data_IF_521822861493
#
_entry.id   IF_521822861493
#
_cell.length_a   1.000
_cell.length_b   1.000
_cell.length_c   1.000
_cell.angle_alpha   90.00
_cell.angle_beta   90.00
_cell.angle_gamma   90.00
#
_symmetry.space_group_name_H-M   'P 1'
#
loop_
_entity.id
_entity.type
_entity.pdbx_description
1 polymer ?
#
# COMPACT_ATOMS: atom_id res chain seq x y z
N UNK A 1 9.53 9.35 14.97
CA UNK A 1 8.52 9.67 14.15
C UNK A 1 8.74 9.40 12.07
N UNK A 2 7.96 7.92 12.51
CA UNK A 2 8.36 7.53 10.69
C UNK A 2 7.05 8.34 9.74
N UNK A 3 7.56 8.52 8.77
CA UNK A 3 6.21 9.32 7.95
C UNK A 3 6.14 8.93 6.90
N UNK A 4 5.20 8.50 6.50
CA UNK A 4 4.49 8.09 5.34
C UNK A 4 3.67 8.74 4.22
N UNK A 5 3.61 8.84 2.71
CA UNK A 5 3.22 8.84 1.93
C UNK A 5 2.45 7.79 0.67
N UNK A 6 1.00 8.28 0.91
CA UNK A 6 0.50 7.44 0.27
C UNK A 6 0.44 8.00 -1.56
N UNK A 7 0.30 7.30 -2.62
CA UNK A 7 -0.39 7.45 -3.98
C UNK A 7 -1.16 6.18 -4.30
N UNK A 8 -2.69 6.36 -4.36
CA UNK A 8 -3.40 5.24 -4.30
C UNK A 8 -4.25 5.41 -5.31
N UNK A 9 -4.56 4.38 -6.56
CA UNK A 9 -5.63 4.14 -7.29
C UNK A 9 -6.65 3.08 -6.48
N UNK A 10 -6.35 2.11 -6.86
CA UNK A 10 -7.89 0.81 -6.76
C UNK A 10 -8.13 0.80 -5.00
N UNK A 11 -6.80 1.73 -4.27
CA UNK A 11 -7.52 1.45 -2.78
C UNK A 11 -8.03 3.07 -2.39
N UNK A 12 -8.25 3.77 -3.17
CA UNK A 12 -9.45 4.98 -3.37
C UNK A 12 -8.95 5.96 -1.94
N UNK A 13 -8.02 6.00 -1.56
CA UNK A 13 -7.32 6.88 -0.54
C UNK A 13 -7.48 5.96 1.17
N UNK A 14 -8.09 4.83 0.37
CA UNK A 14 -8.65 4.73 1.69
C UNK A 14 -7.21 3.97 2.81
N UNK A 15 -5.83 3.72 2.51
CA UNK A 15 -4.73 3.34 2.98
C UNK A 15 -4.19 4.96 4.09
N UNK A 16 -4.12 5.96 3.45
CA UNK A 16 -3.34 6.69 4.11
C UNK A 16 -4.44 7.29 4.95
N UNK A 17 -5.97 7.25 4.81
CA UNK A 17 -7.10 7.59 6.31
C UNK A 17 -6.81 6.16 6.90
N UNK A 18 -6.46 5.33 6.58
CA UNK A 18 -6.75 3.98 8.20
C UNK A 18 -5.56 4.31 8.81
N UNK A 19 -3.69 4.36 7.91
CA UNK A 19 -2.37 4.57 8.70
C UNK A 19 -2.91 5.27 9.60
N UNK A 20 -3.37 6.98 9.11
CA UNK A 20 -3.80 8.07 9.93
C UNK A 20 -4.86 7.81 11.33
N UNK A 21 -5.55 7.21 11.14
CA UNK A 21 -6.78 7.01 12.21
C UNK A 21 -6.27 5.79 13.21
N UNK A 22 -5.26 4.93 12.82
CA UNK A 22 -4.22 3.97 13.05
C UNK A 22 -3.13 4.67 14.41
N UNK A 23 -2.49 5.66 13.90
CA UNK A 23 -1.61 6.70 14.20
C UNK A 23 -2.16 7.18 15.55
N UNK A 24 -3.31 8.36 15.09
CA UNK A 24 -3.81 8.97 15.84
C UNK A 24 -4.32 8.46 17.17
N UNK A 25 -4.74 7.04 16.94
CA UNK A 25 -5.78 5.99 17.98
C UNK A 25 -7.03 6.88 17.81
N UNK A 26 -7.57 7.24 17.04
CA UNK A 26 -9.17 7.44 16.33
C UNK A 26 -9.68 6.33 16.95
N UNK A 27 -10.99 6.12 17.26
CA UNK A 27 -12.31 6.01 18.25
C UNK A 27 -13.26 5.86 17.24
N UNK A 28 -14.51 4.61 17.05
CA UNK A 28 -15.67 4.99 17.09
C UNK A 28 -15.60 5.70 15.40
N UNK A 29 -16.73 6.46 15.14
CA UNK A 29 -16.80 6.22 13.54
C UNK A 29 -15.83 7.01 12.97
N UNK A 30 -14.64 7.56 13.97
CA UNK A 30 -13.43 7.72 13.16
C UNK A 30 -12.12 7.32 12.83
N UNK A 31 -12.50 6.01 13.87
CA UNK A 31 -11.67 5.17 14.03
C UNK A 31 -11.10 4.26 12.73
N UNK A 32 -10.12 3.11 12.42
CA UNK A 32 -9.75 2.27 11.82
C UNK A 32 -10.96 1.48 11.24
N UNK A 33 -11.39 1.47 10.05
CA UNK A 33 -11.99 -0.13 10.05
C UNK A 33 -11.54 -1.31 9.65
N UNK A 34 -10.35 -1.14 9.88
CA UNK A 34 -9.17 -1.99 10.25
C UNK A 34 -8.48 -2.45 11.26
N UNK A 35 -9.05 -1.81 12.51
CA UNK A 35 -8.65 -1.99 13.75
C UNK A 35 -8.69 -3.79 14.34
N UNK A 36 -9.51 -4.86 14.04
CA UNK A 36 -9.15 -5.81 14.16
C UNK A 36 -7.98 -6.43 13.35
N UNK A 37 -8.09 -5.97 12.34
CA UNK A 37 -6.60 -6.82 11.57
C UNK A 37 -5.72 -6.39 12.02
N UNK A 38 -5.72 -4.77 12.71
CA UNK A 38 -4.26 -4.62 13.12
C UNK A 38 -3.89 -4.94 14.41
N UNK A 39 -4.90 -4.95 15.53
CA UNK A 39 -4.65 -6.00 16.69
C UNK A 39 -4.28 -7.37 16.36
N UNK A 40 -4.63 -7.77 15.43
CA UNK A 40 -4.66 -9.12 15.05
C UNK A 40 -2.70 -9.61 14.54
N UNK A 41 -2.70 -8.65 14.04
CA UNK A 41 -1.03 -8.91 13.03
C UNK A 41 -0.38 -8.46 14.06
N UNK A 42 -0.77 -7.42 15.19
CA UNK A 42 0.36 -6.71 16.11
C UNK A 42 0.50 -7.98 17.31
N UNK A 43 -0.37 -8.83 17.27
CA UNK A 43 -0.98 -9.93 18.56
C UNK A 43 0.56 -10.65 17.52
N UNK A 44 0.23 -11.20 16.85
CA UNK A 44 1.36 -12.14 15.67
C UNK A 44 2.62 -11.18 15.78
N UNK A 45 2.96 -10.44 15.69
CA UNK A 45 4.19 -9.41 15.82
C UNK A 45 4.79 -9.38 17.13
N UNK A 46 4.16 -9.74 18.46
CA UNK A 46 4.69 -9.58 19.79
C UNK A 46 4.72 -11.02 20.22
N UNK A 47 4.24 -12.35 19.61
CA UNK A 47 4.59 -13.65 19.46
C UNK A 47 6.10 -13.64 18.92
N UNK A 48 6.31 -13.02 17.83
CA UNK A 48 7.21 -13.47 17.33
C UNK A 48 8.52 -12.72 18.15
N UNK A 49 8.22 -11.46 18.55
CA UNK A 49 9.07 -10.68 19.37
C UNK A 49 9.51 -11.35 20.50
N UNK A 50 8.61 -12.10 21.52
CA UNK A 50 9.12 -12.89 22.29
C UNK A 50 9.68 -14.03 22.09
N UNK A 51 9.50 -14.70 20.65
CA UNK A 51 10.39 -15.69 20.63
C UNK A 51 11.74 -15.40 19.98
N UNK A 52 12.00 -14.32 20.01
CA UNK A 52 13.11 -13.87 19.12
C UNK A 52 13.79 -13.31 19.95
N UNK A 53 13.20 -12.92 21.30
CA UNK A 53 13.73 -12.24 22.75
C UNK A 53 14.18 -10.67 22.06
N UNK A 54 13.13 -10.33 21.31
CA UNK A 54 13.02 -8.99 21.03
C UNK A 54 12.61 -8.01 22.29
N UNK A 55 13.28 -6.75 22.23
CA UNK A 55 12.75 -6.24 23.60
C UNK A 55 11.40 -5.05 23.49
N UNK A 56 10.78 -4.96 22.14
CA UNK A 56 9.70 -4.29 22.05
C UNK A 56 9.21 -4.66 20.24
N UNK A 57 8.01 -4.01 20.05
CA UNK A 57 7.69 -3.99 19.17
C UNK A 57 7.49 -2.36 18.56
N UNK A 58 6.38 -2.35 17.12
CA UNK A 58 7.01 -0.14 16.91
C UNK A 58 5.15 0.10 17.42
N UNK A 59 5.56 1.01 18.09
CA UNK A 59 4.78 2.18 18.65
C UNK A 59 3.92 2.95 17.41
N UNK A 60 2.84 2.30 16.67
CA UNK A 60 1.94 3.46 15.69
C UNK A 60 1.58 4.66 15.86
N UNK A 61 2.01 5.10 17.41
CA UNK A 61 1.90 6.90 17.76
C UNK A 61 3.03 7.15 17.01
N UNK A 62 4.38 6.14 16.81
CA UNK A 62 5.31 6.89 15.94
C UNK A 62 5.07 7.04 14.38
N UNK A 63 4.10 6.95 14.17
CA UNK A 63 3.57 6.76 12.54
C UNK A 63 2.91 8.20 12.33
N UNK A 64 3.49 9.38 11.16
CA UNK A 64 2.49 10.25 10.56
C UNK A 64 2.56 10.17 8.97
N UNK A 65 0.92 10.48 9.00
CA UNK A 65 0.84 10.74 7.22
C UNK A 65 1.21 11.79 6.61
N UNK A 66 1.98 12.02 5.88
CA UNK A 66 2.04 13.72 5.45
C UNK A 66 1.31 13.74 4.44
N UNK A 67 0.88 12.79 3.47
CA UNK A 67 -0.62 12.77 2.10
C UNK A 67 -0.71 11.82 1.86
N UNK A 68 -2.05 11.24 1.30
CA UNK A 68 -2.64 10.79 0.72
C UNK A 68 -3.37 11.17 -0.67
N UNK A 69 -2.64 10.50 -2.07
CA UNK A 69 -3.14 10.89 -2.73
C UNK A 69 -3.96 9.93 -3.79
N UNK A 70 -4.95 10.66 -4.43
CA UNK A 70 -5.98 9.60 -5.35
C UNK A 70 -5.36 9.73 -6.51
N UNK A 71 -4.58 9.22 -7.11
CA UNK A 71 -3.85 9.46 -8.53
C UNK A 71 -4.49 8.32 -9.83
N UNK A 72 -5.68 8.39 -9.84
CA UNK A 72 -6.16 7.15 -10.83
C UNK A 72 -5.92 7.52 -12.23
N UNK A 73 -5.41 8.79 -12.72
CA UNK A 73 -5.36 9.26 -13.99
C UNK A 73 -3.95 9.00 -14.50
N UNK A 74 -3.37 9.15 -15.92
CA UNK A 74 -2.53 9.00 -16.29
C UNK A 74 -1.82 10.65 -16.46
N UNK A 75 -2.98 12.07 -16.41
CA UNK A 75 -2.41 13.09 -16.83
C UNK A 75 -1.81 13.60 -14.93
N UNK A 76 -2.50 13.00 -13.44
CA UNK A 76 -2.18 13.45 -12.34
C UNK A 76 -0.97 12.08 -12.26
N UNK A 77 -0.28 11.35 -12.77
CA UNK A 77 0.70 10.32 -12.80
C UNK A 77 1.85 11.49 -13.43
N UNK A 78 1.85 12.17 -14.31
CA UNK A 78 2.64 13.50 -14.96
C UNK A 78 2.55 14.31 -13.80
N UNK A 79 1.70 15.34 -14.08
CA UNK A 79 1.52 16.46 -13.04
C UNK A 79 1.55 16.47 -11.60
N UNK A 80 0.83 15.36 -10.87
CA UNK A 80 0.95 15.35 -9.01
C UNK A 80 2.06 14.57 -8.94
N UNK A 81 2.50 13.06 -9.60
CA UNK A 81 3.42 12.50 -8.81
C UNK A 81 4.85 12.78 -9.66
N UNK A 82 4.89 13.90 -11.01
CA UNK A 82 6.10 14.65 -11.52
C UNK A 82 7.08 12.79 -12.64
N UNK A 83 6.25 11.72 -12.39
CA UNK A 83 6.91 10.90 -13.29
C UNK A 83 6.77 11.06 -14.37
N UNK A 84 8.07 11.49 -15.35
CA UNK A 84 8.29 11.90 -16.76
C UNK A 84 8.08 10.90 -17.47
N UNK A 85 8.61 9.35 -17.03
CA UNK A 85 8.14 8.29 -18.14
C UNK A 85 7.65 7.45 -17.28
N UNK A 86 5.60 7.55 -16.98
CA UNK A 86 5.01 6.44 -16.53
C UNK A 86 5.18 5.33 -17.42
N UNK A 87 4.93 3.83 -16.53
CA UNK A 87 4.78 2.72 -17.70
C UNK A 87 3.54 3.34 -18.62
N UNK A 88 3.57 2.54 -19.69
CA UNK A 88 2.75 3.14 -20.98
C UNK A 88 1.08 1.92 -20.63
N UNK A 89 0.13 2.89 -20.26
CA UNK A 89 -0.80 1.94 -20.06
C UNK A 89 -1.53 1.14 -21.07
N UNK A 90 -2.00 -0.38 -21.12
CA UNK A 90 -2.73 -1.07 -22.16
C UNK A 90 -3.95 -0.17 -22.92
N UNK A 91 -4.58 0.30 -21.93
CA UNK A 91 -5.81 1.42 -22.28
C UNK A 91 -6.12 2.44 -20.97
N UNK A 92 -6.93 3.82 -21.79
CA UNK A 92 -7.54 4.81 -21.02
C UNK A 92 -8.48 5.00 -21.17
N UNK A 93 -9.24 4.52 -19.97
CA UNK A 93 -10.96 4.61 -19.59
C UNK A 93 -10.88 6.08 -19.21
N UNK A 94 -11.30 7.15 -19.59
CA UNK A 94 -11.47 8.43 -19.51
C UNK A 94 -9.99 8.82 -18.62
N UNK A 95 -9.15 8.79 -19.61
CA UNK A 95 -7.52 8.59 -18.82
C UNK A 95 -7.26 8.13 -17.71
N UNK A 96 -8.31 7.14 -17.20
CA UNK A 96 -7.74 6.12 -15.98
C UNK A 96 -7.26 5.11 -16.75
N UNK A 97 -5.38 4.99 -16.01
CA UNK A 97 -4.71 3.81 -16.59
C UNK A 97 -4.86 2.75 -16.18
N UNK A 98 -4.88 1.39 -17.44
CA UNK A 98 -5.20 -0.11 -17.45
C UNK A 98 -3.86 -0.41 -17.57
N UNK A 99 -3.84 -1.74 -16.59
CA UNK A 99 -2.27 -2.26 -16.57
C UNK A 99 -2.63 -3.92 -16.74
N UNK A 100 -2.20 -4.76 -17.08
CA UNK A 100 -1.55 -6.08 -16.37
C UNK A 100 -0.88 -6.15 -15.08
N UNK A 101 -0.94 -7.18 -14.59
CA UNK A 101 -0.30 -7.32 -13.28
C UNK A 101 1.01 -7.00 -13.15
N UNK A 102 1.80 -7.22 -14.34
CA UNK A 102 3.22 -6.62 -14.47
C UNK A 102 3.24 -5.18 -14.34
N UNK A 103 2.14 -4.58 -15.19
CA UNK A 103 2.39 -2.78 -15.52
C UNK A 103 2.08 -2.23 -14.17
N UNK A 104 1.22 -2.94 -13.38
CA UNK A 104 0.51 -2.61 -12.32
C UNK A 104 1.71 -2.61 -11.21
N UNK A 105 2.06 -3.45 -10.99
CA UNK A 105 3.24 -3.91 -10.08
C UNK A 105 4.23 -3.08 -10.43
N UNK A 106 5.14 -2.38 -11.43
CA UNK A 106 6.05 -1.53 -12.07
C UNK A 106 5.68 -0.37 -11.46
N UNK A 107 3.93 0.18 -12.06
CA UNK A 107 3.18 1.51 -11.77
C UNK A 107 3.22 1.87 -10.55
N UNK A 108 3.03 0.53 -9.32
CA UNK A 108 2.72 0.73 -8.16
C UNK A 108 3.99 1.21 -7.39
N UNK A 109 5.11 0.64 -8.11
CA UNK A 109 6.80 1.11 -7.39
C UNK A 109 6.84 2.68 -7.85
N UNK A 110 6.82 3.14 -9.09
CA UNK A 110 7.14 4.36 -9.50
C UNK A 110 6.42 5.00 -8.86
N UNK A 111 4.84 5.06 -8.34
CA UNK A 111 3.86 5.61 -7.46
C UNK A 111 4.25 5.53 -6.85
N UNK A 112 5.18 4.88 -5.55
CA UNK A 112 4.92 4.68 -4.28
C UNK A 112 6.85 5.74 -4.08
N UNK A 113 7.69 5.91 -5.09
CA UNK A 113 8.59 6.70 -4.94
C UNK A 113 8.09 7.89 -5.17
N UNK A 114 7.27 8.05 -6.05
CA UNK A 114 7.32 9.20 -6.26
C UNK A 114 6.25 10.29 -5.23
N UNK A 115 5.62 9.74 -4.86
CA UNK A 115 5.09 9.82 -3.34
C UNK A 115 5.81 10.26 -2.31
N UNK A 116 6.68 9.02 -1.76
CA UNK A 116 7.85 9.60 -0.91
C UNK A 116 8.73 10.62 -1.00
N UNK A 117 9.08 11.01 -2.30
CA UNK A 117 10.00 11.78 -3.02
C UNK A 117 9.45 13.43 -2.92
N UNK A 118 8.10 13.36 -3.41
CA UNK A 118 7.36 14.45 -2.94
C UNK A 118 7.23 14.90 -2.10
N UNK A 119 6.92 13.95 -0.95
CA UNK A 119 6.18 13.92 0.61
C UNK A 119 7.43 14.90 1.64
N UNK A 120 8.67 14.03 0.95
CA UNK A 120 10.37 14.27 1.73
C UNK A 120 9.69 13.08 2.80
N UNK A 121 9.22 12.19 2.41
CA UNK A 121 8.61 10.64 3.77
C UNK A 121 9.53 9.88 3.99
N UNK A 122 9.55 8.77 4.75
CA UNK A 122 10.23 7.92 5.47
C UNK A 122 10.08 6.75 4.89
N UNK A 123 8.57 6.41 3.85
CA UNK A 123 7.87 5.02 3.84
C UNK A 123 6.88 5.56 2.54
N UNK A 124 7.20 5.59 1.11
CA UNK A 124 6.38 5.50 0.25
C UNK A 124 5.44 4.40 -0.09
N UNK A 125 3.62 4.67 -0.72
CA UNK A 125 3.01 3.37 -0.70
C UNK A 125 2.50 3.89 -1.97
N UNK A 126 2.50 2.70 -2.71
CA UNK A 126 2.14 2.80 -4.25
C UNK A 126 0.93 1.87 -4.37
N UNK A 127 -0.42 2.09 -4.60
CA UNK A 127 -1.35 1.23 -5.44
C UNK A 127 -2.01 1.09 -6.70
N UNK A 128 -2.35 0.80 -7.48
CA UNK A 128 -2.48 0.38 -8.95
C UNK A 128 -3.10 -0.87 -9.04
N UNK A 129 -4.51 -0.88 -9.93
CA UNK A 129 -5.22 -2.27 -10.45
C UNK A 129 -5.83 -1.92 -11.56
N UNK A 130 -5.62 -2.50 -12.83
CA UNK A 130 -6.12 -2.80 -14.08
C UNK A 130 -6.84 -4.05 -13.96
N UNK A 131 -6.26 -5.08 -15.10
CA UNK A 131 -6.48 -6.57 -15.32
C UNK A 131 -5.99 -7.38 -14.54
N UNK A 132 -6.45 -8.10 -13.39
CA UNK A 132 -6.04 -8.65 -12.31
C UNK A 132 -5.87 -8.81 -11.24
N UNK A 133 -4.94 -8.95 -10.59
CA UNK A 133 -4.71 -8.57 -9.18
C UNK A 133 -4.15 -7.46 -8.79
N UNK A 134 -3.74 -6.41 -9.45
CA UNK A 134 -3.31 -5.20 -8.92
C UNK A 134 -1.86 -5.25 -8.57
N UNK A 135 -1.32 -4.37 -8.18
CA UNK A 135 0.19 -3.91 -7.86
C UNK A 135 0.05 -2.95 -6.35
N UNK A 136 0.83 -3.32 -5.76
CA UNK A 136 1.33 -2.79 -4.20
C UNK A 136 2.59 -2.98 -4.18
N UNK A 137 2.99 -1.38 -3.60
CA UNK A 137 4.17 -1.46 -3.34
C UNK A 137 4.74 -0.47 -2.00
N UNK A 138 5.31 -1.09 -1.29
CA UNK A 138 5.67 -0.32 -0.06
C UNK A 138 7.27 -0.23 -0.16
N UNK A 139 7.84 1.42 0.19
CA UNK A 139 9.49 1.44 -0.73
C UNK A 139 9.90 2.61 0.79
N UNK A 140 10.81 2.03 1.38
CA UNK A 140 11.70 3.45 1.89
C UNK A 140 13.36 3.27 0.92
N UNK A 141 14.17 4.23 1.75
CA UNK A 141 15.37 3.96 0.75
C UNK A 141 16.47 2.88 1.05
N UNK A 142 16.05 1.52 1.64
CA UNK A 142 16.80 0.70 1.82
C UNK A 142 16.03 -0.89 1.13
N UNK A 143 14.92 -0.89 0.74
CA UNK A 143 13.89 -1.98 0.39
C UNK A 143 12.64 -1.45 -0.16
N UNK A 144 12.15 -2.14 -1.16
CA UNK A 144 11.20 -2.50 -1.97
C UNK A 144 10.39 -3.49 -1.32
N UNK A 145 9.27 -3.47 -1.21
CA UNK A 145 8.26 -4.81 -1.57
C UNK A 145 6.89 -4.69 -2.01
N UNK A 146 7.02 -5.29 -3.11
CA UNK A 146 5.93 -5.51 -3.94
C UNK A 146 5.26 -6.47 -3.79
N UNK A 147 3.93 -6.16 -3.99
CA UNK A 147 2.52 -7.28 -3.70
C UNK A 147 1.33 -7.24 -4.82
N UNK A 148 0.77 -8.18 -4.60
CA UNK A 148 -0.80 -7.89 -5.41
C UNK A 148 -1.82 -8.29 -4.17
N UNK A 149 -2.74 -7.55 -5.03
CA UNK A 149 -4.10 -8.30 -3.74
C UNK A 149 -4.26 -9.85 -4.07
N UNK A 150 -5.42 -10.30 -3.42
CA UNK A 150 -5.53 -11.86 -3.51
C UNK A 150 -6.90 -11.94 -4.30
N UNK A 151 -7.60 -11.35 -5.01
CA UNK A 151 -8.60 -11.21 -5.63
C UNK A 151 -8.09 -10.44 -7.49
N UNK A 152 -8.39 -11.09 -8.36
CA UNK A 152 -8.41 -10.46 -9.52
C UNK A 152 -10.11 -10.12 -10.08
N UNK A 153 -9.92 -8.71 -10.20
CA UNK A 153 -10.82 -8.56 -11.38
C UNK A 153 -10.34 -7.70 -12.81
N UNK A 154 -11.22 -7.04 -13.26
CA UNK A 154 -11.09 -6.62 -14.29
C UNK A 154 -11.94 -4.77 -14.35
N UNK A 155 -10.65 -3.85 -14.41
CA UNK A 155 -11.44 -2.58 -14.40
C UNK A 155 -12.31 -2.22 -15.61
N UNK A 156 -11.98 -2.94 -16.62
CA UNK A 156 -12.74 -2.66 -17.99
C UNK A 156 -14.05 -2.74 -17.87
N UNK A 157 -14.36 -4.37 -16.99
CA UNK A 157 -15.51 -4.76 -17.04
C UNK A 157 -16.86 -4.44 -16.23
N UNK A 158 -16.44 -3.48 -15.52
CA UNK A 158 -16.74 -2.59 -14.39
C UNK A 158 -18.10 -3.21 -13.39
N UNK A 159 -17.38 -4.31 -13.40
CA UNK A 159 -18.07 -5.75 -11.83
C UNK A 159 -17.52 -4.60 -10.41
N UNK A 160 -18.74 -4.03 -10.43
CA UNK A 160 -18.65 -3.26 -9.12
C UNK A 160 -17.91 -4.17 -7.95
N UNK A 161 -18.61 -5.34 -7.64
CA UNK A 161 -18.86 -6.22 -6.74
C UNK A 161 -17.25 -6.78 -6.35
N UNK A 162 -16.30 -7.30 -7.11
CA UNK A 162 -15.07 -8.14 -7.84
C UNK A 162 -13.94 -7.00 -7.35
N UNK A 163 -14.59 -5.52 -7.74
CA UNK A 163 -14.22 -4.35 -7.80
C UNK A 163 -13.51 -4.10 -6.48
N UNK A 164 -14.75 -4.01 -5.71
CA UNK A 164 -14.71 -4.05 -4.12
C UNK A 164 -13.97 -4.85 -3.15
N UNK A 165 -14.19 -6.37 -3.72
CA UNK A 165 -13.35 -6.93 -2.98
C UNK A 165 -11.68 -6.78 -3.12
N UNK A 166 -11.46 -6.54 -4.37
CA UNK A 166 -10.00 -6.48 -5.00
C UNK A 166 -9.62 -5.28 -4.10
N UNK A 167 -10.05 -4.02 -3.98
CA UNK A 167 -9.89 -3.05 -2.79
C UNK A 167 -9.91 -3.89 -1.75
N UNK A 168 -10.98 -4.14 -1.02
CA UNK A 168 -10.98 -4.94 0.70
C UNK A 168 -9.58 -5.26 0.75
N UNK A 169 -9.09 -6.27 -0.40
CA UNK A 169 -8.04 -7.35 -0.48
C UNK A 169 -6.79 -6.73 -0.06
N UNK A 170 -6.80 -5.57 -1.73
CA UNK A 170 -5.42 -4.92 -1.59
C UNK A 170 -4.97 -3.61 -0.50
N UNK A 171 -6.30 -3.22 0.45
CA UNK A 171 -5.60 -2.70 1.78
C UNK A 171 -5.81 -3.47 2.99
N UNK A 172 -6.28 -4.54 3.18
CA UNK A 172 -5.92 -5.37 4.37
C UNK A 172 -4.33 -6.15 4.20
N UNK A 173 -3.96 -5.91 2.59
CA UNK A 173 -2.36 -7.10 2.88
C UNK A 173 -1.61 -6.08 2.33
N UNK A 174 -2.00 -4.19 1.97
CA UNK A 174 -1.37 -3.73 2.28
C UNK A 174 -0.36 -3.13 3.71
N UNK A 175 -1.57 -3.19 4.78
CA UNK A 175 -1.81 -2.96 5.94
C UNK A 175 -0.79 -4.19 6.95
N UNK A 176 -1.45 -5.26 6.68
CA UNK A 176 -0.61 -6.35 7.17
C UNK A 176 1.22 -6.15 6.71
N UNK A 177 0.67 -6.13 5.44
CA UNK A 177 2.76 -6.27 5.13
C UNK A 177 3.43 -4.68 6.07
N UNK A 178 2.76 -3.33 5.71
CA UNK A 178 2.97 -2.15 6.63
C UNK A 178 3.56 -2.76 8.30
N UNK A 179 2.85 -3.55 8.52
CA UNK A 179 2.75 -3.86 9.92
C UNK A 179 3.61 -4.74 10.05
N UNK A 180 3.97 -6.06 9.40
CA UNK A 180 5.12 -6.53 9.68
C UNK A 180 6.74 -5.82 9.29
N UNK A 181 6.75 -4.73 8.49
CA UNK A 181 7.98 -4.26 8.11
C UNK A 181 8.03 -3.18 9.07
N UNK A 182 7.37 -2.98 9.58
CA UNK A 182 7.41 -2.00 10.69
C UNK A 182 8.20 -2.54 12.22
N UNK A 183 7.52 -3.72 12.22
CA UNK A 183 8.41 -4.52 13.20
C UNK A 183 9.51 -5.50 12.61
N UNK A 184 10.42 -5.33 12.04
CA UNK A 184 11.43 -6.20 10.97
C UNK A 184 10.88 -7.30 10.78
N UNK A 185 9.99 -7.43 10.48
CA UNK A 185 9.33 -9.69 10.83
C UNK A 185 9.18 -9.57 9.10
N UNK A 186 10.45 -9.57 8.32
CA UNK A 186 10.53 -10.28 6.84
C UNK A 186 9.90 -11.46 6.73
N UNK A 187 10.38 -12.09 7.48
CA UNK A 187 9.38 -13.61 7.67
C UNK A 187 8.35 -13.54 7.12
N UNK A 188 7.81 -13.46 7.99
CA UNK A 188 5.83 -13.14 7.49
C UNK A 188 5.83 -11.94 6.53
N UNK A 189 6.51 -11.20 6.03
CA UNK A 189 6.00 -10.70 5.31
C UNK A 189 6.39 -11.94 3.40
N UNK A 190 7.42 -12.81 3.75
CA UNK A 190 7.78 -13.62 2.67
C UNK A 190 6.55 -14.58 2.59
N UNK A 191 6.01 -15.28 3.47
CA UNK A 191 5.17 -16.20 4.09
C UNK A 191 3.72 -16.05 3.11
N UNK A 192 3.42 -14.56 3.02
CA UNK A 192 2.21 -13.77 2.19
C UNK A 192 2.22 -14.32 0.80
N UNK A 193 1.57 -14.38 0.15
CA UNK A 193 0.91 -14.77 -1.28
C UNK A 193 1.62 -13.60 -2.21
N UNK A 194 2.27 -13.96 -3.43
CA UNK A 194 2.93 -12.84 -4.53
C UNK A 194 3.48 -12.00 -3.97
N UNK A 195 4.08 -11.75 -2.84
CA UNK A 195 5.15 -10.62 -2.53
C UNK A 195 6.72 -11.04 -2.92
N UNK A 196 7.08 -9.77 -2.74
CA UNK A 196 8.83 -9.64 -3.90
C UNK A 196 9.56 -8.72 -2.26
N UNK A 197 10.89 -9.10 -2.07
CA UNK A 197 11.55 -8.15 -1.48
C UNK A 197 12.60 -8.22 -2.11
N UNK A 198 12.85 -6.32 -2.21
CA UNK A 198 14.78 -6.43 -3.17
C UNK A 198 14.83 -5.12 -2.30
N UNK A 199 15.84 -5.84 -2.07
CA UNK A 199 17.26 -4.74 -1.65
C UNK A 199 18.09 -3.48 -2.45
N UNK A 200 17.87 -2.17 -1.99
CA UNK A 200 18.23 -1.31 -2.96
C UNK A 200 19.95 -1.38 -2.33
#
# INVERSE_FOLDING_TARGET
MITIATAECFTHGILAREIHAIAQGYEDNFGSNYSYLVNKVEKDCLKDAILEDKCSIFDFRDLSVICGLFIPTLDAVKSVLQIENPVEPLELIKGIKVYDDSGDIEMSILMAEAAKKIANASIGIGTTAGIGYGGIAIVDDEVIISASSDVSANLIDGDSDNLHMRQKSGVEKTLKILIYYLNDNFDRIKSLDNVKIYHK
#
